data_IF_237518728902
#
_entry.id   IF_237518728902
#
_cell.length_a   1.000
_cell.length_b   1.000
_cell.length_c   1.000
_cell.angle_alpha   90.00
_cell.angle_beta   90.00
_cell.angle_gamma   90.00
#
_symmetry.space_group_name_H-M   'P 1'
#
loop_
_entity.id
_entity.type
_entity.pdbx_description
1 polymer ?
#
# COMPACT_ATOMS: atom_id res chain seq x y z
N UNK A 1 10.23 -10.06 -3.32
CA UNK A 1 10.42 -9.16 -2.65
C UNK A 1 10.91 -10.01 -1.50
N UNK A 2 11.55 -9.83 -0.68
CA UNK A 2 11.19 -10.47 0.48
C UNK A 2 10.55 -9.49 1.48
N UNK A 3 9.81 -10.22 2.60
CA UNK A 3 9.18 -8.93 3.40
C UNK A 3 10.34 -8.06 4.16
N UNK A 4 10.52 -6.71 4.71
CA UNK A 4 11.33 -6.45 4.99
C UNK A 4 11.14 -6.39 6.68
N UNK A 5 9.93 -7.07 7.37
CA UNK A 5 9.77 -7.19 7.97
C UNK A 5 8.97 -5.62 9.17
N UNK A 6 8.75 -5.01 8.16
CA UNK A 6 8.19 -3.61 8.29
C UNK A 6 6.83 -3.77 7.23
N UNK A 7 5.67 -3.75 8.25
CA UNK A 7 4.76 -3.81 7.47
C UNK A 7 3.93 -2.58 6.33
N UNK A 8 4.54 -1.09 7.05
CA UNK A 8 4.35 -0.15 6.35
C UNK A 8 5.34 0.17 5.04
N UNK A 9 6.29 0.00 5.59
CA UNK A 9 7.66 -0.18 4.12
C UNK A 9 6.92 -1.25 3.43
N UNK A 10 6.74 -2.87 3.40
CA UNK A 10 6.42 -3.61 2.76
C UNK A 10 5.20 -3.47 1.88
N UNK A 11 4.35 -2.31 2.39
CA UNK A 11 2.96 -1.95 1.68
C UNK A 11 3.18 -0.35 0.51
N UNK A 12 4.32 0.43 1.32
CA UNK A 12 4.64 1.15 0.19
C UNK A 12 5.07 0.51 -0.84
N UNK A 13 6.18 -0.19 -0.75
CA UNK A 13 7.23 -1.22 -1.75
C UNK A 13 6.26 -1.44 -2.82
N UNK A 14 4.86 -2.22 -1.97
CA UNK A 14 4.03 -3.54 -3.21
C UNK A 14 3.15 -2.07 -3.71
N UNK A 15 2.92 -1.13 -3.53
CA UNK A 15 1.71 -0.31 -3.59
C UNK A 15 2.30 0.58 -4.96
N UNK A 16 3.58 0.77 -4.81
CA UNK A 16 4.45 1.14 -6.29
C UNK A 16 4.83 0.25 -7.06
N UNK A 17 4.98 -1.02 -6.76
CA UNK A 17 5.00 -1.93 -8.17
C UNK A 17 3.83 -2.27 -8.40
N UNK A 18 3.18 -2.02 -7.82
CA UNK A 18 1.45 -2.24 -8.79
C UNK A 18 1.04 -1.05 -9.57
N UNK A 19 2.40 0.07 -9.65
CA UNK A 19 1.52 1.18 -10.50
C UNK A 19 0.01 1.98 -9.72
N UNK A 20 0.06 1.91 -7.86
CA UNK A 20 -1.23 2.41 -7.58
C UNK A 20 -0.28 3.60 -6.48
N UNK A 21 -0.47 4.46 -6.12
CA UNK A 21 -0.95 5.65 -4.96
C UNK A 21 -1.72 4.66 -3.57
N UNK A 22 -1.47 5.00 -2.76
CA UNK A 22 -2.04 4.94 -1.62
C UNK A 22 -2.39 6.46 -1.37
N UNK A 23 -4.26 6.31 -1.19
CA UNK A 23 -5.07 7.31 -1.28
C UNK A 23 -5.42 7.41 0.74
N UNK A 24 -5.45 6.62 0.78
CA UNK A 24 -6.77 6.25 2.50
C UNK A 24 -5.49 5.25 3.45
N UNK A 25 -5.70 4.98 5.05
CA UNK A 25 -5.72 4.20 5.43
C UNK A 25 -6.62 4.33 6.70
N UNK A 26 -7.64 3.03 6.75
CA UNK A 26 -8.53 3.34 7.76
C UNK A 26 -8.34 1.85 8.81
N UNK A 27 -8.57 2.35 10.27
CA UNK A 27 -8.53 0.77 10.86
C UNK A 27 -9.64 -0.12 10.91
N UNK A 28 -10.13 -0.78 11.01
CA UNK A 28 -11.62 -1.77 10.44
C UNK A 28 -11.10 -2.70 11.64
N UNK A 29 -11.03 -2.83 13.01
CA UNK A 29 -10.66 -3.76 13.94
C UNK A 29 -9.42 -3.91 13.91
N UNK A 30 -9.17 -5.46 13.65
CA UNK A 30 -7.51 -6.06 13.73
C UNK A 30 -7.07 -5.88 12.44
N UNK A 31 -7.37 -4.95 11.08
CA UNK A 31 -7.07 -4.76 10.07
C UNK A 31 -6.96 -3.69 9.68
N UNK A 32 -6.21 -3.03 9.30
CA UNK A 32 -5.68 -1.67 8.67
C UNK A 32 -6.01 -1.82 7.28
N UNK A 33 -6.97 -1.57 6.49
CA UNK A 33 -7.73 -1.49 5.10
C UNK A 33 -6.63 0.11 4.73
N UNK A 34 -6.06 -0.46 3.55
CA UNK A 34 -5.13 0.51 2.63
C UNK A 34 -5.75 0.52 1.34
N UNK A 35 -6.55 1.85 1.17
CA UNK A 35 -7.14 2.36 -0.09
C UNK A 35 -6.14 2.52 -1.35
N UNK A 36 -5.96 2.83 -2.17
CA UNK A 36 -4.93 2.77 -3.30
C UNK A 36 -5.71 2.46 -4.75
N UNK A 37 -5.50 3.74 -5.66
CA UNK A 37 -5.62 4.40 -6.66
C UNK A 37 -4.89 4.12 -7.67
N UNK A 38 -5.13 3.45 -8.78
CA UNK A 38 -3.93 3.45 -10.02
C UNK A 38 -3.31 4.85 -10.36
N UNK A 39 -1.89 4.69 -10.87
CA UNK A 39 -1.30 6.12 -11.36
C UNK A 39 -2.05 5.80 -12.62
N UNK A 40 -2.00 7.68 -13.23
CA UNK A 40 -2.66 7.18 -14.67
C UNK A 40 -1.51 7.47 -15.33
N UNK A 41 -0.92 6.97 -16.30
CA UNK A 41 0.01 7.51 -16.96
C UNK A 41 0.08 8.81 -17.42
N UNK A 42 0.95 9.53 -17.41
CA UNK A 42 1.70 10.58 -17.86
C UNK A 42 1.50 10.67 -19.58
#
# INVERSE_FOLDING_TARGET
>A
MQPNGNVIVDTICRTAKLGTTITGATENGDVTVIEAEPVEPI
#
